data_IF_901924102562
#
_entry.id   IF_901924102562
#
_cell.length_a   1.000
_cell.length_b   1.000
_cell.length_c   1.000
_cell.angle_alpha   90.00
_cell.angle_beta   90.00
_cell.angle_gamma   90.00
#
_symmetry.space_group_name_H-M   'P 1'
#
loop_
_entity.id
_entity.type
_entity.pdbx_description
1 polymer ?
#
# COMPACT_ATOMS: atom_id res chain seq x y z
N UNK A 1 21.86 -4.59 -28.10
CA UNK A 1 21.95 -6.24 -28.31
C UNK A 1 23.16 -6.78 -27.84
N UNK A 2 23.37 -7.57 -26.71
CA UNK A 2 24.12 -8.01 -26.49
C UNK A 2 23.49 -9.55 -25.30
N UNK A 3 23.31 -10.33 -25.43
CA UNK A 3 23.01 -11.69 -24.94
C UNK A 3 24.61 -11.79 -24.48
N UNK A 4 25.04 -12.29 -23.05
CA UNK A 4 26.05 -12.89 -22.35
C UNK A 4 25.26 -13.66 -21.24
N UNK A 5 25.18 -15.14 -21.97
CA UNK A 5 25.89 -16.59 -21.57
C UNK A 5 26.43 -17.02 -20.68
N UNK A 6 25.79 -17.05 -19.39
CA UNK A 6 26.71 -18.04 -18.29
C UNK A 6 27.01 -19.52 -18.44
N UNK A 7 28.10 -19.59 -18.73
CA UNK A 7 28.30 -21.19 -19.09
C UNK A 7 28.28 -21.75 -17.06
N UNK A 8 27.87 -23.15 -17.01
CA UNK A 8 27.97 -23.69 -15.94
C UNK A 8 28.62 -25.02 -16.14
N UNK A 9 29.45 -25.20 -15.49
CA UNK A 9 30.89 -26.28 -15.71
C UNK A 9 29.99 -27.65 -15.83
N UNK A 10 29.93 -28.68 -16.60
CA UNK A 10 29.41 -29.66 -16.11
C UNK A 10 30.44 -31.29 -15.79
N UNK A 11 29.77 -31.59 -14.87
CA UNK A 11 30.77 -32.94 -14.22
C UNK A 11 30.30 -34.09 -15.23
N UNK A 12 31.71 -34.56 -15.61
CA UNK A 12 31.64 -36.29 -16.47
C UNK A 12 31.34 -36.84 -16.02
N UNK A 13 29.91 -37.66 -16.35
CA UNK A 13 29.79 -39.32 -16.18
C UNK A 13 28.68 -39.30 -17.33
N UNK A 14 29.30 -40.97 -17.70
CA UNK A 14 29.04 -41.15 -19.26
C UNK A 14 27.57 -41.27 -20.01
N UNK A 15 26.73 -40.46 -21.01
CA UNK A 15 26.13 -40.84 -21.96
C UNK A 15 24.99 -39.93 -21.62
N UNK A 16 24.98 -38.42 -22.98
CA UNK A 16 23.57 -38.39 -23.53
C UNK A 16 24.00 -36.64 -22.71
N UNK A 17 24.37 -35.77 -23.37
CA UNK A 17 23.90 -34.10 -23.33
C UNK A 17 22.16 -34.17 -23.45
N UNK A 18 21.49 -34.03 -22.44
CA UNK A 18 20.44 -32.92 -22.62
C UNK A 18 20.63 -31.66 -21.91
N UNK A 19 20.44 -31.11 -22.94
CA UNK A 19 20.62 -29.51 -22.17
C UNK A 19 19.05 -29.10 -21.72
N UNK A 20 19.06 -28.84 -20.70
CA UNK A 20 17.84 -27.94 -20.17
C UNK A 20 18.31 -26.84 -20.07
N UNK A 21 17.70 -26.04 -21.11
CA UNK A 21 17.57 -24.53 -20.72
C UNK A 21 16.29 -24.01 -19.72
N UNK A 22 17.00 -23.90 -18.37
CA UNK A 22 16.57 -23.07 -17.75
C UNK A 22 16.51 -22.00 -17.84
N UNK A 23 14.66 -21.56 -18.48
CA UNK A 23 14.61 -20.59 -18.88
C UNK A 23 14.52 -19.63 -17.29
N UNK A 24 15.03 -18.94 -17.03
CA UNK A 24 14.90 -17.70 -15.75
C UNK A 24 13.88 -17.37 -15.65
N UNK A 25 12.69 -16.44 -15.69
CA UNK A 25 11.75 -15.43 -15.85
C UNK A 25 12.93 -14.30 -15.66
N UNK A 26 12.62 -13.64 -16.75
CA UNK A 26 13.68 -12.30 -16.92
C UNK A 26 12.71 -11.71 -15.77
N UNK A 27 14.08 -11.12 -15.11
CA UNK A 27 13.76 -10.47 -13.81
C UNK A 27 13.55 -8.90 -14.50
N UNK A 28 12.75 -8.07 -13.82
CA UNK A 28 12.70 -6.75 -14.58
C UNK A 28 13.79 -6.00 -13.92
N UNK A 29 14.66 -5.11 -14.42
CA UNK A 29 15.80 -4.68 -13.90
C UNK A 29 15.06 -2.92 -13.46
N UNK A 30 14.19 -3.00 -14.00
CA UNK A 30 13.30 -1.56 -13.36
C UNK A 30 12.65 -1.85 -12.22
N UNK A 31 13.05 -0.81 -11.25
CA UNK A 31 12.24 -0.91 -9.77
C UNK A 31 11.85 0.50 -9.62
N UNK A 32 11.06 0.81 -9.20
CA UNK A 32 9.98 1.95 -9.30
C UNK A 32 10.39 2.71 -7.96
N UNK A 33 10.88 3.75 -7.92
CA UNK A 33 11.02 4.73 -7.44
C UNK A 33 9.70 5.79 -6.86
N UNK A 34 9.09 5.67 -5.63
CA UNK A 34 7.69 6.54 -5.57
C UNK A 34 7.95 8.23 -4.74
N UNK A 35 7.42 9.60 -5.24
CA UNK A 35 7.66 10.52 -4.66
C UNK A 35 6.35 11.43 -4.74
N UNK A 36 5.32 10.99 -4.07
CA UNK A 36 4.04 11.29 -4.29
C UNK A 36 3.89 12.98 -3.22
N UNK A 37 4.56 13.02 -2.71
CA UNK A 37 4.85 14.70 -2.12
C UNK A 37 3.84 15.94 -2.51
N UNK A 38 4.10 16.54 -3.11
CA UNK A 38 3.79 18.33 -3.46
C UNK A 38 2.52 17.49 -4.70
N UNK A 39 3.01 16.64 -5.59
CA UNK A 39 2.43 16.20 -6.54
C UNK A 39 0.84 14.81 -6.39
N UNK A 40 1.03 15.17 -5.35
CA UNK A 40 -0.01 13.55 -5.04
C UNK A 40 -0.41 14.00 -3.35
N UNK A 41 -1.04 14.97 -3.17
CA UNK A 41 -1.20 15.38 -1.67
C UNK A 41 -2.01 14.41 -1.21
N UNK A 42 -2.77 14.42 0.14
CA UNK A 42 -3.93 13.78 0.80
C UNK A 42 -4.65 14.89 1.04
N UNK A 43 -6.23 14.41 0.99
CA UNK A 43 -7.26 15.29 1.13
C UNK A 43 -8.01 14.21 2.65
N UNK A 44 -8.24 15.29 3.37
CA UNK A 44 -9.36 15.16 4.00
C UNK A 44 -10.79 15.27 4.00
N UNK A 45 -11.76 14.34 4.08
CA UNK A 45 -13.09 14.80 3.86
C UNK A 45 -13.87 14.68 5.23
N UNK A 46 -12.92 14.85 6.27
CA UNK A 46 -13.50 14.91 8.09
C UNK A 46 -12.77 16.15 8.22
N UNK A 47 -12.16 16.67 7.96
CA UNK A 47 -11.00 17.42 8.21
C UNK A 47 -10.48 16.90 9.12
N UNK A 48 -9.96 17.25 10.37
CA UNK A 48 -8.79 16.78 11.72
C UNK A 48 -10.19 15.73 12.71
N UNK A 49 -11.16 15.38 12.17
CA UNK A 49 -12.07 14.83 13.17
C UNK A 49 -11.78 13.53 12.37
N UNK A 50 -11.69 12.29 13.37
CA UNK A 50 -11.89 10.99 13.58
C UNK A 50 -12.65 10.43 14.59
N UNK A 51 -13.60 9.64 14.87
CA UNK A 51 -14.37 8.69 15.69
C UNK A 51 -13.74 7.57 16.69
N UNK A 52 -13.15 7.26 15.43
CA UNK A 52 -12.71 5.71 16.02
C UNK A 52 -11.32 6.35 16.82
N UNK A 53 -9.86 6.92 16.46
CA UNK A 53 -9.09 7.51 17.12
C UNK A 53 -8.36 5.96 17.75
N UNK A 54 -8.19 5.61 17.16
CA UNK A 54 -7.15 4.25 17.25
C UNK A 54 -6.01 4.75 17.50
N UNK A 55 -5.64 3.73 18.57
CA UNK A 55 -3.90 3.90 19.42
C UNK A 55 -2.78 4.18 18.33
N UNK A 56 -2.70 3.62 17.42
CA UNK A 56 -1.53 3.99 16.39
C UNK A 56 -1.33 5.78 15.97
N UNK A 57 -2.05 5.89 16.02
CA UNK A 57 -2.49 6.90 14.67
C UNK A 57 -3.12 8.50 15.98
N UNK A 58 -3.85 8.21 16.46
CA UNK A 58 -5.49 8.85 17.41
C UNK A 58 -5.58 10.07 16.29
N UNK A 59 -5.81 9.92 15.41
CA UNK A 59 -6.18 11.63 13.97
C UNK A 59 -5.17 12.36 13.96
N UNK A 60 -3.74 11.81 14.46
CA UNK A 60 -2.73 12.94 14.00
C UNK A 60 -2.27 12.71 12.66
N UNK A 61 -2.29 12.34 11.67
CA UNK A 61 -2.43 11.68 9.96
C UNK A 61 -3.09 12.82 9.55
N UNK A 62 -4.59 12.95 9.82
CA UNK A 62 -5.58 13.75 9.42
C UNK A 62 -4.82 15.46 9.78
N UNK A 63 -3.77 15.44 10.76
CA UNK A 63 -3.28 17.28 10.59
C UNK A 63 -2.64 17.63 9.58
N UNK A 64 -1.72 16.89 8.60
CA UNK A 64 -1.14 17.10 7.61
C UNK A 64 -1.73 17.02 6.51
N UNK A 65 -3.27 16.12 6.38
CA UNK A 65 -4.25 16.27 5.18
C UNK A 65 -4.68 17.58 4.89
N UNK A 66 -4.87 18.00 3.42
CA UNK A 66 -5.95 19.37 2.67
C UNK A 66 -7.12 18.90 3.45
N UNK A 67 -8.06 20.08 4.23
CA UNK A 67 -9.37 19.64 5.06
C UNK A 67 -10.03 20.38 3.86
N UNK A 68 -10.62 19.00 2.83
CA UNK A 68 -11.79 19.52 2.03
C UNK A 68 -13.28 18.15 2.83
N UNK A 69 -13.87 19.33 3.10
CA UNK A 69 -15.10 18.51 4.23
C UNK A 69 -16.32 18.72 3.26
N UNK A 70 -16.40 19.46 2.02
CA UNK A 70 -17.86 19.76 1.16
C UNK A 70 -17.35 18.83 -0.56
N UNK A 71 -18.67 18.37 -0.97
CA UNK A 71 -17.84 17.73 -2.33
C UNK A 71 -17.77 19.04 -3.65
N UNK A 72 -18.70 20.14 -2.96
CA UNK A 72 -17.84 21.26 -4.20
C UNK A 72 -17.01 21.70 -3.79
N UNK A 73 -16.21 22.10 -2.88
CA UNK A 73 -14.45 22.52 -2.63
C UNK A 73 -14.13 21.70 -3.05
N UNK A 74 -14.61 20.29 -2.86
CA UNK A 74 -13.28 19.20 -3.50
C UNK A 74 -13.59 19.36 -5.30
N UNK A 75 -14.66 19.99 -5.92
CA UNK A 75 -14.40 19.91 -7.37
C UNK A 75 -14.11 21.53 -7.39
N UNK A 76 -13.88 22.35 -6.62
CA UNK A 76 -13.49 23.80 -6.71
C UNK A 76 -11.68 23.40 -6.98
N UNK A 77 -11.19 22.20 -5.72
CA UNK A 77 -9.59 22.53 -5.69
C UNK A 77 -9.43 21.36 -7.15
N UNK A 78 -10.12 20.69 -7.19
CA UNK A 78 -9.55 19.24 -8.73
C UNK A 78 -9.50 20.76 -9.71
N UNK A 79 -10.69 21.49 -10.13
CA UNK A 79 -9.97 22.58 -10.87
C UNK A 79 -9.02 23.23 -11.30
N UNK A 80 -8.44 23.74 -9.84
CA UNK A 80 -7.82 24.36 -9.65
C UNK A 80 -6.24 24.17 -9.94
N UNK A 81 -6.19 22.63 -9.17
CA UNK A 81 -5.46 21.69 -9.34
C UNK A 81 -4.88 21.23 -10.82
N UNK A 82 -5.92 20.66 -11.47
CA UNK A 82 -5.84 20.19 -12.91
C UNK A 82 -4.74 20.99 -13.41
N UNK A 83 -3.73 19.89 -14.06
CA UNK A 83 -2.56 20.17 -14.78
C UNK A 83 -1.46 20.48 -14.00
N UNK A 84 -1.86 20.91 -12.39
CA UNK A 84 -0.55 21.52 -11.97
C UNK A 84 0.01 19.97 -10.92
N UNK A 85 -0.77 18.99 -10.63
CA UNK A 85 -0.66 17.86 -9.56
C UNK A 85 -0.81 16.60 -10.54
N UNK A 86 -0.12 15.43 -10.36
CA UNK A 86 -0.78 14.34 -10.72
C UNK A 86 -2.23 13.95 -10.41
N UNK A 87 -2.62 14.35 -9.13
CA UNK A 87 -3.90 13.39 -8.40
C UNK A 87 -3.48 13.35 -7.19
N UNK A 88 -4.79 12.65 -6.06
CA UNK A 88 -4.80 13.25 -4.88
C UNK A 88 -4.92 11.60 -4.30
N UNK A 89 -4.78 11.40 -2.80
CA UNK A 89 -5.50 10.31 -2.07
C UNK A 89 -6.67 11.13 -1.24
N UNK A 90 -7.95 10.88 -1.77
CA UNK A 90 -9.12 10.98 -0.77
C UNK A 90 -9.24 10.17 0.08
N UNK A 91 -9.51 10.43 1.81
CA UNK A 91 -9.79 9.68 2.84
C UNK A 91 -10.31 10.54 4.13
N UNK A 92 -10.09 10.12 5.09
CA UNK A 92 -10.12 11.04 6.52
C UNK A 92 -10.35 10.52 7.22
N UNK A 93 -10.99 10.90 8.22
CA UNK A 93 -11.28 9.87 9.62
C UNK A 93 -12.45 8.93 10.06
N UNK A 94 -12.37 8.24 10.60
CA UNK A 94 -12.98 7.01 10.46
C UNK A 94 -14.34 7.24 11.09
N UNK A 95 -15.38 6.48 11.17
CA UNK A 95 -16.48 6.60 11.98
C UNK A 95 -16.11 5.37 13.08
N UNK A 96 -17.15 5.23 14.09
CA UNK A 96 -17.33 4.12 14.93
C UNK A 96 -17.06 3.08 14.61
N UNK A 97 -17.49 2.60 13.20
CA UNK A 97 -17.58 1.63 12.58
C UNK A 97 -16.44 1.14 11.81
N UNK A 98 -15.19 2.42 11.69
CA UNK A 98 -14.27 2.22 10.95
C UNK A 98 -14.53 2.53 9.50
N UNK A 99 -15.55 3.18 9.12
CA UNK A 99 -15.65 3.42 7.41
C UNK A 99 -15.16 4.79 7.44
N UNK A 100 -14.40 5.19 6.08
CA UNK A 100 -14.68 6.69 5.95
C UNK A 100 -15.54 7.44 5.58
N UNK A 101 -16.64 8.20 6.04
CA UNK A 101 -17.85 8.83 5.22
C UNK A 101 -17.97 9.36 3.75
N UNK A 102 -17.28 8.53 2.99
CA UNK A 102 -17.26 9.18 1.31
C UNK A 102 -18.95 9.05 0.51
N UNK A 103 -19.71 8.35 0.74
CA UNK A 103 -20.65 8.34 0.11
C UNK A 103 -20.90 9.93 -0.30
N UNK A 104 -20.87 10.78 -0.08
CA UNK A 104 -21.63 12.17 -0.02
C UNK A 104 -20.55 12.91 -1.25
N UNK A 105 -19.34 12.68 -1.22
CA UNK A 105 -18.27 13.12 -2.27
C UNK A 105 -18.49 12.03 -3.94
N UNK A 106 -19.27 11.16 -3.70
CA UNK A 106 -19.39 9.85 -4.99
C UNK A 106 -19.51 10.67 -6.57
N UNK A 107 -20.82 11.76 -6.02
CA UNK A 107 -20.74 12.69 -7.27
C UNK A 107 -19.69 13.31 -8.29
N UNK A 108 -18.93 14.14 -6.55
CA UNK A 108 -17.95 15.52 -7.36
C UNK A 108 -16.67 14.49 -7.53
N UNK A 109 -16.48 12.89 -7.13
CA UNK A 109 -15.13 12.52 -7.46
C UNK A 109 -15.46 11.89 -8.63
N UNK A 110 -16.80 11.13 -9.18
CA UNK A 110 -16.96 10.74 -10.64
C UNK A 110 -16.65 12.12 -11.39
N UNK A 111 -17.43 13.41 -11.63
CA UNK A 111 -17.40 14.57 -11.95
C UNK A 111 -15.35 14.83 -12.20
N UNK A 112 -14.83 14.55 -11.02
CA UNK A 112 -13.48 15.08 -11.91
C UNK A 112 -12.49 13.87 -12.22
N UNK A 113 -12.89 12.81 -12.32
CA UNK A 113 -12.42 11.86 -12.94
C UNK A 113 -12.89 11.81 -14.48
N UNK A 114 -14.36 12.30 -14.84
CA UNK A 114 -14.96 12.58 -16.35
C UNK A 114 -13.92 14.11 -16.63
N UNK A 115 -13.67 14.63 -16.10
CA UNK A 115 -13.76 16.12 -16.28
C UNK A 115 -12.52 16.81 -15.89
N UNK A 116 -11.26 15.98 -15.37
CA UNK A 116 -9.82 16.48 -15.31
C UNK A 116 -8.68 15.30 -15.42
N UNK A 117 -7.71 15.81 -15.19
CA UNK A 117 -6.61 14.93 -15.58
C UNK A 117 -6.09 13.99 -14.63
N UNK A 118 -6.48 14.98 -13.27
CA UNK A 118 -6.26 14.08 -11.72
C UNK A 118 -6.49 12.44 -11.58
N UNK A 119 -5.50 12.03 -11.47
CA UNK A 119 -5.90 10.67 -10.70
C UNK A 119 -6.14 10.80 -9.73
N UNK A 120 -7.15 9.99 -9.03
CA UNK A 120 -7.88 9.86 -7.41
C UNK A 120 -7.70 8.94 -7.05
N UNK A 121 -6.90 8.43 -6.48
CA UNK A 121 -6.88 7.19 -5.05
C UNK A 121 -7.89 7.60 -3.83
N UNK A 122 -8.89 6.48 -3.84
CA UNK A 122 -9.58 6.30 -2.49
C UNK A 122 -9.39 5.49 -1.37
N UNK A 123 -9.18 5.89 0.20
CA UNK A 123 -8.74 4.97 1.09
C UNK A 123 -10.10 5.12 2.28
N UNK A 124 -10.52 3.70 2.11
CA UNK A 124 -12.04 3.94 2.50
C UNK A 124 -12.12 3.41 3.88
N UNK A 125 -11.18 2.73 4.26
CA UNK A 125 -11.72 1.70 6.19
C UNK A 125 -12.31 0.75 5.21
N UNK A 126 -13.12 0.59 6.85
CA UNK A 126 -13.58 -0.71 6.45
C UNK A 126 -14.97 -0.68 5.56
N UNK A 127 -15.17 -1.34 4.68
CA UNK A 127 -16.30 -1.24 3.74
C UNK A 127 -16.79 -2.94 3.53
N UNK A 128 -18.49 -2.54 3.52
CA UNK A 128 -19.56 -3.89 2.85
C UNK A 128 -20.28 -3.38 1.51
N UNK A 129 -21.19 -3.93 1.60
CA UNK A 129 -21.91 -4.13 0.48
C UNK A 129 -22.15 -3.34 -0.72
N UNK A 130 -23.04 -2.12 0.49
CA UNK A 130 -23.42 -0.71 -0.16
C UNK A 130 -22.30 -0.15 -0.05
N UNK A 131 -21.33 0.13 0.72
CA UNK A 131 -20.24 0.81 0.34
C UNK A 131 -19.85 0.13 -1.25
N UNK A 132 -19.64 -0.79 -1.85
CA UNK A 132 -19.14 -0.96 -3.01
C UNK A 132 -20.09 -0.40 -4.01
N UNK A 133 -21.10 -0.59 -3.84
CA UNK A 133 -22.61 0.47 -4.91
C UNK A 133 -21.93 1.59 -4.88
N UNK A 134 -21.88 2.77 -3.67
CA UNK A 134 -21.61 3.85 -4.01
C UNK A 134 -19.95 4.00 -4.44
N UNK A 135 -18.88 3.41 -4.54
CA UNK A 135 -17.62 3.44 -5.12
C UNK A 135 -17.89 2.80 -6.44
N UNK A 136 -18.36 1.79 -6.75
CA UNK A 136 -18.59 2.24 -8.10
C UNK A 136 -19.12 2.99 -9.01
N UNK A 137 -20.45 3.78 -8.28
CA UNK A 137 -20.63 4.74 -9.03
C UNK A 137 -20.01 5.89 -9.09
N UNK A 138 -19.06 6.21 -7.98
CA UNK A 138 -18.11 7.26 -7.59
C UNK A 138 -16.73 6.90 -8.81
N UNK A 139 -16.72 5.46 -9.31
CA UNK A 139 -15.54 5.34 -10.25
C UNK A 139 -14.04 5.84 -10.23
N UNK A 140 -13.81 5.78 -8.97
CA UNK A 140 -12.52 6.45 -8.71
C UNK A 140 -11.20 5.59 -9.36
N UNK A 141 -9.99 6.15 -9.82
CA UNK A 141 -9.30 5.24 -10.45
C UNK A 141 -8.28 4.27 -9.59
N UNK A 142 -7.93 4.28 -8.37
CA UNK A 142 -7.86 3.53 -7.56
C UNK A 142 -8.36 3.43 -5.96
N UNK A 143 -8.93 1.84 -5.34
CA UNK A 143 -9.00 2.02 -4.08
C UNK A 143 -7.65 1.32 -3.15
N UNK A 144 -7.01 2.09 -1.72
CA UNK A 144 -5.82 1.71 -1.57
C UNK A 144 -7.29 1.15 0.23
N UNK A 145 -6.84 0.04 0.48
CA UNK A 145 -8.12 -0.63 1.73
C UNK A 145 -6.71 -1.50 2.45
N UNK A 146 -6.36 -1.37 4.00
CA UNK A 146 -5.88 -1.78 4.49
C UNK A 146 -6.89 -2.82 5.33
N UNK A 147 -5.74 -3.80 5.02
CA UNK A 147 -6.15 -5.31 5.99
C UNK A 147 -5.37 -5.77 7.03
N UNK A 148 -6.56 -6.17 8.36
CA UNK A 148 -5.98 -6.11 9.38
C UNK A 148 -5.93 -7.94 9.52
N UNK A 149 -5.40 -9.37 9.44
CA UNK A 149 -5.43 -10.34 9.65
C UNK A 149 -5.93 -10.48 11.36
N UNK A 150 -5.89 -10.29 12.45
CA UNK A 150 -6.59 -10.31 13.40
C UNK A 150 -7.36 -9.90 14.12
N UNK A 151 -8.01 -10.10 14.73
CA UNK A 151 -9.59 -9.72 15.53
C UNK A 151 -8.66 -8.98 17.01
N UNK A 152 -7.89 -9.37 17.18
CA UNK A 152 -7.49 -9.15 18.38
C UNK A 152 -6.63 -7.38 18.55
N UNK A 153 -5.88 -7.45 17.56
CA UNK A 153 -5.69 -5.91 16.62
C UNK A 153 -6.69 -5.18 16.41
N UNK A 154 -7.79 -5.49 15.74
CA UNK A 154 -8.80 -4.90 15.64
C UNK A 154 -9.69 -4.12 16.83
N UNK A 155 -9.67 -5.14 17.66
CA UNK A 155 -10.19 -4.97 19.31
C UNK A 155 -9.59 -3.59 20.01
N UNK A 156 -8.26 -4.18 19.67
CA UNK A 156 -7.47 -3.23 20.98
C UNK A 156 -5.97 -2.23 20.21
N UNK A 157 -6.07 -2.11 19.19
CA UNK A 157 -5.42 -0.97 18.25
C UNK A 157 -6.17 -0.36 17.81
N UNK A 158 -7.40 -0.67 16.77
CA UNK A 158 -8.46 -0.06 16.21
C UNK A 158 -9.14 0.45 17.27
N UNK A 159 -9.86 -0.10 18.29
CA UNK A 159 -10.96 0.19 18.95
C UNK A 159 -12.44 -0.08 18.43
N UNK A 160 -12.49 -1.19 17.28
CA UNK A 160 -13.51 -1.19 16.89
C UNK A 160 -14.50 -3.06 17.19
N UNK A 161 -15.68 -2.76 17.13
CA UNK A 161 -16.25 -4.27 17.30
C UNK A 161 -16.14 -5.30 16.60
N UNK A 162 -15.59 -4.69 15.15
CA UNK A 162 -15.30 -5.68 13.62
C UNK A 162 -14.26 -6.58 13.88
N UNK A 163 -14.09 -7.57 13.23
CA UNK A 163 -13.07 -9.03 13.16
C UNK A 163 -12.26 -9.03 12.16
N UNK A 164 -11.35 -9.47 11.97
CA UNK A 164 -10.59 -10.06 11.27
C UNK A 164 -11.46 -10.35 9.68
N UNK A 165 -12.67 -11.31 10.08
CA UNK A 165 -13.22 -11.65 9.21
C UNK A 165 -14.09 -10.72 7.87
N UNK A 166 -14.88 -9.32 9.19
CA UNK A 166 -14.95 -8.54 7.75
C UNK A 166 -14.35 -7.60 7.24
N UNK A 167 -12.65 -7.66 7.65
CA UNK A 167 -11.62 -7.17 6.28
C UNK A 167 -11.35 -8.09 5.44
N UNK A 168 -11.19 -9.53 5.72
CA UNK A 168 -11.16 -10.22 4.80
C UNK A 168 -11.86 -10.18 3.34
N UNK A 169 -13.68 -10.38 4.40
CA UNK A 169 -15.02 -10.35 3.80
C UNK A 169 -15.25 -8.93 2.57
N UNK A 170 -14.20 -7.91 3.21
CA UNK A 170 -14.38 -6.44 2.46
C UNK A 170 -13.31 -6.51 1.35
N UNK A 171 -12.48 -7.64 1.73
CA UNK A 171 -11.28 -7.97 0.51
C UNK A 171 -11.72 -8.19 -0.61
N UNK A 172 -12.76 -9.52 -0.43
CA UNK A 172 -13.70 -10.20 -1.43
C UNK A 172 -14.29 -9.51 -1.92
N UNK A 173 -15.34 -8.33 -1.84
CA UNK A 173 -15.66 -7.47 -2.31
C UNK A 173 -15.38 -6.53 -3.10
N UNK A 174 -13.91 -5.86 -2.75
CA UNK A 174 -12.75 -5.27 -3.77
C UNK A 174 -12.61 -6.35 -4.68
N UNK A 175 -12.58 -7.48 -4.65
CA UNK A 175 -12.40 -8.76 -5.78
C UNK A 175 -12.92 -8.95 -6.51
N UNK A 176 -13.92 -8.67 -5.73
CA UNK A 176 -15.41 -8.78 -7.19
C UNK A 176 -16.16 -7.88 -7.93
N UNK A 177 -15.51 -6.97 -7.34
CA UNK A 177 -16.04 -5.86 -7.56
C UNK A 177 -15.40 -5.13 -9.21
N UNK A 178 -16.05 -4.03 -10.09
CA UNK A 178 -15.17 -3.90 -11.02
C UNK A 178 -14.19 -2.71 -10.50
N UNK A 179 -13.73 -2.37 -9.57
CA UNK A 179 -12.68 -1.33 -8.82
C UNK A 179 -11.41 -1.66 -9.29
N UNK A 180 -10.53 -0.64 -9.04
CA UNK A 180 -9.32 -1.14 -9.02
C UNK A 180 -8.82 -0.93 -7.56
N UNK A 181 -8.06 -2.03 -6.81
CA UNK A 181 -7.43 -2.40 -5.84
C UNK A 181 -6.48 -2.36 -4.99
N UNK A 182 -5.80 -1.78 -4.29
CA UNK A 182 -4.48 -2.56 -3.81
C UNK A 182 -5.09 -2.30 -2.36
N UNK A 183 -4.51 -3.68 -1.92
CA UNK A 183 -4.01 -3.67 -0.17
C UNK A 183 -3.28 -2.93 0.55
N UNK A 184 -3.25 -3.04 1.78
CA UNK A 184 -2.10 -2.33 2.75
C UNK A 184 -2.08 -3.67 3.86
N UNK A 185 -0.97 -3.73 4.00
CA UNK A 185 -0.56 -4.24 5.42
C UNK A 185 0.71 -3.72 6.15
N UNK A 186 0.01 -3.38 7.49
CA UNK A 186 0.90 -2.85 8.62
C UNK A 186 1.35 -3.07 9.62
N UNK A 187 2.81 -4.14 8.91
CA UNK A 187 3.65 -4.95 9.76
C UNK A 187 3.86 -4.33 11.41
N UNK A 188 3.54 -4.81 12.07
CA UNK A 188 3.44 -4.29 13.72
C UNK A 188 3.25 -3.50 14.29
N UNK A 189 1.51 -3.78 13.59
CA UNK A 189 0.13 -2.60 13.70
C UNK A 189 0.13 -3.24 15.52
N UNK A 190 0.29 -4.72 15.98
CA UNK A 190 -0.03 -4.97 17.39
C UNK A 190 1.12 -4.51 18.58
N UNK A 191 1.01 -3.03 18.83
CA UNK A 191 2.07 -2.64 19.54
C UNK A 191 3.53 -2.73 19.35
N UNK A 192 3.86 -3.01 18.04
CA UNK A 192 5.10 -3.17 17.79
C UNK A 192 5.40 -4.98 17.34
N UNK A 193 4.83 -5.57 17.60
CA UNK A 193 4.68 -7.22 17.21
C UNK A 193 3.61 -7.54 15.96
N UNK A 194 4.17 -8.56 15.12
CA UNK A 194 3.82 -8.98 14.11
C UNK A 194 2.39 -10.36 14.38
N UNK A 195 1.62 -10.35 14.39
CA UNK A 195 0.42 -10.76 14.89
C UNK A 195 -1.16 -10.84 14.05
N UNK A 196 -1.13 -11.59 13.19
CA UNK A 196 -2.75 -11.91 12.01
C UNK A 196 -1.70 -11.43 10.51
N UNK A 197 -0.75 -10.69 10.35
CA UNK A 197 -0.04 -10.27 9.21
C UNK A 197 0.49 -11.42 7.99
N UNK A 198 0.52 -12.76 8.92
CA UNK A 198 0.55 -13.75 8.05
C UNK A 198 -0.50 -14.53 7.35
N UNK A 199 -1.56 -14.25 8.28
CA UNK A 199 -3.04 -14.51 8.06
C UNK A 199 -3.53 -13.47 6.53
N UNK A 200 -3.11 -12.44 6.69
CA UNK A 200 -3.30 -11.32 5.74
C UNK A 200 -2.87 -11.63 4.28
N UNK A 201 -1.64 -12.20 4.38
CA UNK A 201 -0.67 -12.74 3.31
C UNK A 201 -1.54 -13.85 2.67
N UNK A 202 -2.16 -14.51 3.45
CA UNK A 202 -2.98 -15.51 3.15
C UNK A 202 -4.03 -15.48 2.65
N UNK A 203 -4.74 -14.94 2.68
CA UNK A 203 -5.87 -13.66 2.46
C UNK A 203 -5.49 -13.61 1.22
N UNK A 204 -4.93 -12.48 1.06
CA UNK A 204 -4.34 -11.33 -0.28
C UNK A 204 -3.98 -12.56 -1.31
N UNK A 205 -3.30 -13.90 -1.18
CA UNK A 205 -2.83 -15.03 -2.06
C UNK A 205 -4.11 -15.38 -2.93
N UNK A 206 -5.37 -16.19 -2.47
CA UNK A 206 -6.56 -16.48 -2.59
C UNK A 206 -7.05 -15.50 -3.25
N UNK A 207 -6.86 -14.43 -3.50
CA UNK A 207 -7.43 -13.11 -4.48
C UNK A 207 -6.70 -13.09 -5.51
N UNK A 208 -7.30 -12.64 -6.87
CA UNK A 208 -6.94 -12.48 -7.83
C UNK A 208 -6.97 -10.98 -9.02
N UNK A 209 -7.82 -10.42 -8.44
CA UNK A 209 -7.66 -8.83 -9.37
C UNK A 209 -6.75 -7.86 -8.27
N UNK A 210 -6.15 -7.72 -7.31
CA UNK A 210 -5.63 -6.41 -6.56
C UNK A 210 -3.85 -6.24 -7.61
N UNK A 211 -4.00 -4.55 -7.24
CA UNK A 211 -2.99 -4.36 -8.42
C UNK A 211 -2.00 -4.51 -8.00
N UNK A 212 -1.47 -4.12 -6.45
CA UNK A 212 -0.22 -4.53 -5.69
C UNK A 212 -0.41 -4.90 -4.15
N UNK A 213 0.25 -5.07 -3.69
CA UNK A 213 0.52 -5.40 -2.39
C UNK A 213 1.18 -4.22 -1.65
N UNK A 214 0.51 -3.52 -0.74
CA UNK A 214 1.51 -2.39 -0.46
C UNK A 214 2.05 -2.65 1.42
N UNK A 215 3.60 -2.84 1.53
CA UNK A 215 3.62 -2.91 2.78
C UNK A 215 4.16 -2.04 3.34
N UNK A 216 3.37 -2.16 4.80
CA UNK A 216 4.30 -0.63 5.40
C UNK A 216 4.59 -0.92 6.75
N UNK A 217 5.08 -0.39 7.64
CA UNK A 217 5.68 -0.61 9.04
C UNK A 217 4.69 0.58 9.95
N UNK A 218 4.42 -0.24 11.12
CA UNK A 218 4.00 0.79 11.89
C UNK A 218 4.99 1.96 12.71
N UNK A 219 4.51 2.84 12.45
CA UNK A 219 5.46 4.51 13.15
C UNK A 219 4.81 4.62 14.25
N UNK A 220 5.98 4.29 15.16
CA UNK A 220 5.85 4.86 16.77
C UNK A 220 5.48 6.39 16.57
N UNK A 221 3.99 6.80 16.94
CA UNK A 221 3.81 8.53 16.66
C UNK A 221 3.90 9.25 17.99
N UNK A 222 4.88 10.29 18.30
CA UNK A 222 4.46 11.33 19.36
C UNK A 222 3.30 11.27 19.70
N UNK A 223 2.44 11.50 20.91
CA UNK A 223 1.48 11.96 20.98
C UNK A 223 0.49 11.19 20.90
N UNK A 224 0.41 9.51 20.91
CA UNK A 224 -0.23 8.30 20.78
C UNK A 224 -0.02 7.41 21.56
N UNK A 225 -1.03 6.66 22.14
CA UNK A 225 -0.79 6.04 23.36
C UNK A 225 -0.04 4.59 23.05
N UNK A 226 0.56 4.72 21.54
CA UNK A 226 1.66 4.26 21.14
C UNK A 226 2.99 4.51 20.91
N UNK A 227 3.10 6.16 21.41
CA UNK A 227 4.46 6.56 20.82
C UNK A 227 5.91 5.70 21.25
N UNK A 228 5.84 4.79 22.42
CA UNK A 228 6.98 4.19 22.92
C UNK A 228 6.77 2.75 22.43
N UNK A 229 6.36 2.53 21.60
CA UNK A 229 6.07 1.09 21.32
C UNK A 229 7.37 0.52 21.05
N UNK A 230 8.58 -0.43 21.02
CA UNK A 230 9.25 -0.98 20.38
C UNK A 230 8.93 -2.14 19.37
N UNK A 231 9.27 -1.53 18.14
CA UNK A 231 9.45 -2.12 16.97
C UNK A 231 10.09 -3.85 17.10
N UNK A 232 9.25 -4.94 16.87
CA UNK A 232 9.78 -6.38 17.12
C UNK A 232 10.76 -6.31 15.64
N UNK A 233 11.66 -5.66 15.33
CA UNK A 233 11.98 -5.65 13.89
C UNK A 233 12.74 -6.90 13.28
N UNK A 234 12.69 -8.15 14.15
CA UNK A 234 13.44 -9.31 13.26
C UNK A 234 11.91 -10.00 13.20
N UNK A 235 10.60 -9.86 14.03
CA UNK A 235 9.68 -10.83 13.22
C UNK A 235 9.26 -9.87 12.78
N UNK A 236 9.27 -9.02 12.08
CA UNK A 236 8.63 -7.80 10.76
C UNK A 236 10.34 -7.93 9.68
N UNK A 237 11.12 -8.23 10.14
CA UNK A 237 12.10 -8.69 8.61
C UNK A 237 11.22 -10.21 8.28
N UNK A 238 11.12 -11.28 8.90
CA UNK A 238 10.71 -12.26 9.07
C UNK A 238 9.25 -11.99 8.32
N UNK A 239 8.42 -11.76 8.76
CA UNK A 239 6.90 -11.42 8.04
C UNK A 239 7.78 -10.80 6.47
N UNK A 240 8.21 -10.01 6.53
CA UNK A 240 8.80 -9.34 4.83
C UNK A 240 9.24 -10.43 4.10
N UNK A 241 9.98 -11.46 4.69
CA UNK A 241 10.43 -12.16 3.77
C UNK A 241 9.10 -13.27 3.20
N UNK A 242 8.68 -13.64 4.51
CA UNK A 242 6.95 -14.50 4.23
C UNK A 242 6.03 -13.75 2.69
N UNK A 243 6.19 -12.68 2.82
CA UNK A 243 5.49 -12.16 1.83
C UNK A 243 6.36 -12.60 0.45
N UNK A 244 7.43 -11.77 0.56
CA UNK A 244 8.39 -11.75 -0.51
C UNK A 244 8.24 -13.34 -1.56
N UNK A 245 8.42 -14.39 -0.33
CA UNK A 245 8.49 -15.54 -0.32
C UNK A 245 6.84 -16.23 -1.41
N UNK A 246 5.52 -16.04 -0.88
CA UNK A 246 4.33 -16.08 -0.92
C UNK A 246 3.22 -14.77 -2.09
N UNK A 247 3.74 -14.06 -2.51
CA UNK A 247 3.45 -12.54 -3.60
C UNK A 247 4.21 -12.32 -4.44
N UNK A 248 3.68 -12.83 -5.93
CA UNK A 248 4.81 -12.30 -6.95
C UNK A 248 5.56 -10.92 -6.19
N UNK A 249 6.60 -10.77 -6.65
CA UNK A 249 7.58 -9.64 -6.17
C UNK A 249 7.68 -8.22 -7.09
N UNK A 250 7.09 -8.25 -8.21
CA UNK A 250 6.56 -7.24 -9.19
C UNK A 250 4.91 -6.83 -8.49
N UNK A 251 4.27 -7.30 -7.53
CA UNK A 251 3.22 -6.62 -7.13
C UNK A 251 3.56 -6.31 -6.21
N UNK A 252 4.59 -6.80 -5.04
CA UNK A 252 4.96 -5.45 -4.21
C UNK A 252 5.84 -4.46 -3.79
N UNK A 253 5.12 -3.48 -3.08
CA UNK A 253 5.43 -2.16 -3.10
C UNK A 253 5.77 -1.66 -1.33
N UNK A 254 6.92 -1.35 -1.13
CA UNK A 254 7.24 -0.26 0.28
C UNK A 254 6.51 0.41 0.28
N UNK A 255 5.38 0.60 1.00
CA UNK A 255 5.19 1.71 0.80
C UNK A 255 5.65 3.25 1.72
N UNK A 256 4.89 4.23 2.02
CA UNK A 256 5.69 5.27 2.74
C UNK A 256 5.52 5.66 4.23
N UNK A 257 4.39 4.70 4.92
CA UNK A 257 4.49 4.68 6.30
C UNK A 257 5.70 3.54 6.42
N UNK A 258 6.83 4.16 7.13
CA UNK A 258 7.71 3.38 8.02
C UNK A 258 8.76 4.09 8.49
N UNK A 259 9.27 3.94 9.64
CA UNK A 259 10.37 4.64 10.45
C UNK A 259 11.10 4.39 9.43
N UNK A 260 11.88 5.63 9.62
CA UNK A 260 12.62 6.19 8.16
C UNK A 260 14.56 5.02 9.06
N UNK A 261 14.50 5.26 10.08
CA UNK A 261 15.77 4.55 10.50
C UNK A 261 15.75 3.07 10.52
N UNK A 262 14.38 2.13 9.91
CA UNK A 262 14.33 0.79 9.66
C UNK A 262 14.85 0.80 8.31
N UNK A 263 16.55 0.71 7.84
CA UNK A 263 16.76 0.68 6.68
C UNK A 263 16.78 -0.77 5.77
N UNK A 264 16.93 -1.78 6.67
CA UNK A 264 16.79 -3.52 6.79
C UNK A 264 16.00 -3.69 5.85
N UNK A 265 14.55 -3.01 5.78
CA UNK A 265 13.45 -3.21 5.18
C UNK A 265 13.84 -2.87 3.65
N UNK A 266 14.32 -1.92 3.43
CA UNK A 266 14.38 -1.28 2.40
C UNK A 266 15.52 -2.17 1.64
N UNK A 267 16.67 -2.32 2.20
CA UNK A 267 18.02 -3.45 1.15
C UNK A 267 17.12 -4.36 1.33
N UNK A 268 15.88 -5.36 1.82
CA UNK A 268 15.78 -6.56 2.02
C UNK A 268 14.91 -6.27 0.67
N UNK A 269 13.92 -5.23 0.30
CA UNK A 269 13.35 -4.87 -0.85
C UNK A 269 14.13 -5.10 -2.16
N UNK A 270 15.24 -4.71 -2.40
CA UNK A 270 16.55 -4.47 -3.07
C UNK A 270 17.09 -5.36 -3.33
N UNK A 271 17.13 -6.31 -2.85
CA UNK A 271 17.79 -7.37 -2.87
C UNK A 271 16.84 -8.55 -3.07
N UNK A 272 15.58 -8.26 -3.10
CA UNK A 272 14.85 -9.57 -3.54
C UNK A 272 13.64 -9.17 -4.30
N UNK A 273 14.39 -7.61 -4.72
CA UNK A 273 13.84 -6.83 -6.62
C UNK A 273 12.25 -7.10 -5.89
N UNK A 274 11.47 -5.99 -5.18
CA UNK A 274 10.15 -5.79 -4.88
C UNK A 274 9.60 -4.59 -6.53
N UNK A 275 8.92 -4.60 -6.94
CA UNK A 275 8.02 -3.68 -7.55
C UNK A 275 8.57 -1.88 -7.45
N UNK A 276 8.97 -1.52 -6.25
CA UNK A 276 8.68 -0.20 -5.84
C UNK A 276 9.24 -0.31 -4.52
N UNK A 277 9.79 1.09 -4.40
CA UNK A 277 9.87 1.49 -3.01
C UNK A 277 9.55 3.26 -2.92
N UNK A 278 8.32 3.62 -2.02
CA UNK A 278 8.31 5.16 -1.35
C UNK A 278 9.35 5.83 -0.99
N UNK A 279 10.14 6.89 -1.40
CA UNK A 279 10.97 8.30 -0.69
C UNK A 279 11.95 6.80 -0.48
N UNK A 280 13.33 6.37 -0.89
CA UNK A 280 13.82 5.50 -0.18
C UNK A 280 15.20 6.24 0.38
N UNK A 281 15.75 6.02 0.91
CA UNK A 281 16.67 6.46 1.44
C UNK A 281 17.86 6.28 0.51
N UNK A 282 19.06 7.55 0.38
CA UNK A 282 20.08 7.53 -0.36
C UNK A 282 20.84 6.12 -0.11
N UNK A 283 21.04 5.37 0.45
CA UNK A 283 21.84 4.27 0.66
C UNK A 283 21.29 3.04 -0.38
N UNK A 284 20.15 3.59 0.12
CA UNK A 284 18.89 2.48 -1.10
C UNK A 284 19.11 2.49 -2.19
N UNK A 285 19.23 3.99 -2.73
CA UNK A 285 19.21 4.02 -3.81
C UNK A 285 20.86 3.91 -4.46
N UNK A 286 21.77 3.72 -3.83
CA UNK A 286 23.03 3.59 -4.00
C UNK A 286 23.28 2.27 -4.18
N UNK A 287 22.86 0.91 -3.44
CA UNK A 287 22.53 -0.32 -3.57
C UNK A 287 21.51 -0.67 -4.56
N UNK A 288 20.56 0.02 -4.97
CA UNK A 288 19.80 -0.27 -5.97
C UNK A 288 21.05 -0.29 -7.47
N UNK A 289 21.54 1.13 -7.68
CA UNK A 289 22.88 1.04 -8.70
C UNK A 289 23.70 -0.31 -8.52
N UNK A 290 24.51 -0.69 -7.42
CA UNK A 290 25.34 -1.76 -6.97
C UNK A 290 24.63 -2.77 -7.57
N UNK A 291 23.01 -3.11 -7.24
CA UNK A 291 22.51 -4.70 -7.49
C UNK A 291 22.12 -4.40 -9.56
N UNK A 292 22.47 -3.39 -9.97
CA UNK A 292 22.13 -3.22 -11.22
C UNK A 292 20.93 -2.95 -11.68
N UNK A 293 20.44 -2.57 -10.78
CA UNK A 293 18.70 -1.67 -10.83
C UNK A 293 18.80 -0.78 -11.33
N UNK A 294 17.63 -0.70 -12.66
CA UNK A 294 17.36 0.93 -13.15
C UNK A 294 16.28 1.45 -12.51
N UNK A 295 16.22 2.93 -11.91
CA UNK A 295 15.42 3.21 -11.06
C UNK A 295 14.60 4.09 -11.58
N UNK A 296 13.20 3.99 -11.66
CA UNK A 296 11.95 4.73 -12.50
C UNK A 296 11.16 5.91 -11.47
N UNK A 297 11.51 6.93 -11.82
CA UNK A 297 10.98 8.02 -10.90
C UNK A 297 9.33 8.09 -11.12
N UNK A 298 8.61 7.91 -9.77
CA UNK A 298 6.69 8.48 -10.56
C UNK A 298 6.53 9.14 -9.08
N UNK A 299 6.28 10.73 -9.80
CA UNK A 299 6.14 11.83 -8.72
C UNK A 299 4.43 11.54 -7.98
N UNK A 300 3.89 10.53 -7.69
CA UNK A 300 2.50 9.51 -7.84
C UNK A 300 2.74 8.63 -6.60
N UNK A 301 1.15 8.28 -6.04
CA UNK A 301 1.13 7.36 -4.88
C UNK A 301 1.88 5.99 -5.58
N UNK A 302 2.02 5.21 -4.54
CA UNK A 302 3.03 4.17 -4.91
C UNK A 302 1.63 2.41 -5.34
N UNK A 303 0.73 2.98 -5.57
CA UNK A 303 -0.71 2.00 -6.40
C UNK A 303 -0.82 2.17 -7.43
N UNK A 304 -0.12 2.99 -8.87
CA UNK A 304 0.09 3.40 -9.67
C UNK A 304 1.15 2.67 -10.37
#
# INVERSE_FOLDING_TARGET
>A
VFYLFYHATAFHDGGRKSTTIINSPAFTKIMYIYYPGAKFPSISVTGPHCALRCKHCNAKYLQHMIPITTPEKLVEFAKEQDGKISGFLLSGGSTLEGKVPLKRFTRAVRWIVENTSLIVNVHTGIIDEIDIEYLEEMHPHHISFDVIGSTSTVHEVLGTKRSKEDYFHALELLDRSTLNYSPHIIAGLHFGKVLGEYDAIDKIKSLNRYSNLVLIVLIPTKGTPMENVKLDKEGILEFFNYALDNIERDKIVLGCMRPRSFHEIEYLCVKRRCKGIVIPSLKTIKLMHEEGLDAARKDMCCVF
#
